data_IF_780617277964
#
_entry.id   IF_780617277964
#
_cell.length_a   1.000
_cell.length_b   1.000
_cell.length_c   1.000
_cell.angle_alpha   90.00
_cell.angle_beta   90.00
_cell.angle_gamma   90.00
#
_symmetry.space_group_name_H-M   'P 1'
#
loop_
_entity.id
_entity.type
_entity.pdbx_description
1 polymer ?
#
# COMPACT_ATOMS: atom_id res chain seq x y z
N UNK A 1 10.58 33.73 46.78
CA UNK A 1 11.31 33.74 45.14
C UNK A 1 11.63 32.58 44.33
N UNK A 2 10.38 31.39 43.84
CA UNK A 2 11.11 30.76 42.94
C UNK A 2 10.09 29.76 42.48
N UNK A 3 9.02 30.68 41.91
CA UNK A 3 7.68 30.25 40.97
C UNK A 3 8.55 29.59 39.80
N UNK A 4 7.57 28.92 39.10
CA UNK A 4 7.57 28.40 37.78
C UNK A 4 9.04 27.89 37.01
N UNK A 5 9.61 26.57 37.30
CA UNK A 5 9.84 25.65 36.28
C UNK A 5 9.90 24.30 36.34
N UNK A 6 9.30 23.63 37.60
CA UNK A 6 8.69 22.32 37.93
C UNK A 6 7.77 21.32 36.91
N UNK A 7 6.80 22.66 36.44
CA UNK A 7 5.46 21.97 35.39
C UNK A 7 5.43 22.02 33.69
N UNK A 8 6.49 22.10 33.35
CA UNK A 8 6.59 21.93 31.91
C UNK A 8 7.17 21.31 31.27
N UNK A 9 7.83 20.73 31.86
CA UNK A 9 8.77 19.22 30.72
C UNK A 9 8.29 18.12 30.46
N UNK A 10 7.06 17.67 31.60
CA UNK A 10 6.73 16.35 31.39
C UNK A 10 4.86 16.35 30.03
N UNK A 11 4.59 17.90 29.74
CA UNK A 11 3.74 17.54 29.01
C UNK A 11 4.88 17.34 27.43
N UNK A 12 5.55 17.11 26.99
CA UNK A 12 6.22 17.36 25.68
C UNK A 12 6.39 16.34 25.38
N UNK A 13 6.71 15.00 25.85
CA UNK A 13 6.89 13.63 25.50
C UNK A 13 5.56 12.71 25.15
N UNK A 14 4.70 12.85 25.28
CA UNK A 14 3.47 12.51 25.19
C UNK A 14 3.18 12.34 23.71
N UNK A 15 3.23 13.58 23.27
CA UNK A 15 2.58 14.14 22.03
C UNK A 15 3.42 13.67 20.64
N UNK A 16 4.19 12.95 20.49
CA UNK A 16 5.07 12.48 19.46
C UNK A 16 5.28 11.36 19.23
N UNK A 17 4.20 10.62 19.92
CA UNK A 17 4.16 8.70 19.34
C UNK A 17 3.74 8.38 19.11
N UNK A 18 2.89 9.31 17.90
CA UNK A 18 1.47 8.99 16.84
C UNK A 18 2.09 9.43 15.73
N UNK A 19 3.41 9.75 15.31
CA UNK A 19 3.48 10.10 14.08
C UNK A 19 4.88 9.75 13.36
N UNK A 20 5.76 9.48 13.78
CA UNK A 20 7.16 9.19 13.16
C UNK A 20 7.56 7.39 13.87
N UNK A 21 6.69 6.75 12.62
CA UNK A 21 7.72 5.81 12.81
C UNK A 21 8.51 5.74 11.85
N UNK A 22 9.74 5.49 11.49
CA UNK A 22 10.70 6.02 10.69
C UNK A 22 11.46 4.59 10.23
N UNK A 23 10.12 3.96 9.26
CA UNK A 23 10.55 2.69 8.24
C UNK A 23 10.59 2.99 6.85
N UNK A 24 11.18 3.93 6.79
CA UNK A 24 11.20 4.88 5.63
C UNK A 24 12.23 3.95 4.90
N UNK A 25 12.42 3.08 4.96
CA UNK A 25 13.42 1.96 4.03
C UNK A 25 13.17 1.41 2.81
N UNK A 26 12.77 2.34 1.88
CA UNK A 26 12.96 1.86 0.07
C UNK A 26 12.44 0.81 -0.20
N UNK A 27 11.44 0.47 0.49
CA UNK A 27 10.79 -0.78 0.39
C UNK A 27 9.32 -0.46 -0.43
N UNK A 28 9.09 -0.69 -1.55
CA UNK A 28 7.91 -0.18 -2.38
C UNK A 28 7.01 -0.93 -1.59
N UNK A 29 6.26 -0.45 -0.78
CA UNK A 29 5.80 -1.31 0.16
C UNK A 29 4.00 -1.66 -0.02
N UNK A 30 2.89 -2.78 0.14
CA UNK A 30 1.76 -3.04 -0.25
C UNK A 30 1.16 -1.67 0.08
N UNK A 31 1.02 -1.16 0.95
CA UNK A 31 0.34 -0.01 1.52
C UNK A 31 0.11 1.59 0.31
N UNK A 32 1.56 1.09 -0.27
CA UNK A 32 1.87 2.28 -1.44
C UNK A 32 1.03 1.52 -2.91
N UNK A 33 1.27 0.08 -3.43
CA UNK A 33 0.53 -0.32 -4.08
C UNK A 33 -0.96 -0.20 -3.79
N UNK A 34 -1.10 -0.03 -2.88
CA UNK A 34 -2.98 -0.29 -2.38
C UNK A 34 -3.72 1.19 -2.49
N UNK A 35 -2.61 2.13 -2.08
CA UNK A 35 -3.14 3.12 -2.33
C UNK A 35 -3.18 3.63 -4.01
N UNK A 36 -2.47 3.45 -4.62
CA UNK A 36 -1.86 3.89 -6.05
C UNK A 36 -3.34 2.72 -6.87
N UNK A 37 -3.30 1.88 -6.32
CA UNK A 37 -4.40 1.19 -7.04
C UNK A 37 -5.96 0.68 -6.76
N UNK A 38 -5.85 0.76 -5.79
CA UNK A 38 -7.16 1.24 -5.28
C UNK A 38 -8.63 1.77 -6.31
N UNK A 39 -9.40 1.29 -6.25
CA UNK A 39 -10.65 1.68 -7.72
C UNK A 39 -9.96 1.72 -8.88
N UNK A 40 -8.48 1.50 -9.19
CA UNK A 40 -8.30 1.45 -10.42
C UNK A 40 -8.67 0.40 -11.21
N UNK A 41 -8.95 0.06 -12.41
CA UNK A 41 -9.40 -0.87 -13.55
C UNK A 41 -7.64 -1.56 -14.13
N UNK A 42 -7.18 -2.44 -13.62
CA UNK A 42 -6.15 -2.87 -14.51
C UNK A 42 -6.47 -3.29 -16.05
N UNK A 43 -5.58 -2.75 -16.88
CA UNK A 43 -5.80 -3.34 -18.22
C UNK A 43 -4.58 -4.09 -18.56
N UNK A 44 -4.45 -5.22 -19.51
CA UNK A 44 -3.26 -5.64 -20.31
C UNK A 44 -2.22 -4.61 -21.21
N UNK A 45 -2.84 -3.23 -21.39
CA UNK A 45 -2.78 -2.67 -22.23
C UNK A 45 -2.65 -0.79 -22.26
N UNK A 46 -2.29 0.14 -22.49
CA UNK A 46 -2.04 1.07 -22.68
C UNK A 46 -3.57 1.88 -21.70
N UNK A 47 -3.08 2.13 -20.61
CA UNK A 47 -4.18 2.90 -19.63
C UNK A 47 -4.68 4.36 -20.16
N UNK A 48 -5.99 4.10 -20.57
CA UNK A 48 -6.55 5.53 -21.58
C UNK A 48 -7.33 6.57 -20.74
N UNK A 49 -7.42 6.49 -19.01
CA UNK A 49 -8.10 6.96 -18.14
C UNK A 49 -7.23 7.03 -17.10
N UNK A 50 -7.52 8.11 -16.12
CA UNK A 50 -6.77 8.20 -14.91
C UNK A 50 -7.54 6.98 -14.09
N UNK A 51 -8.79 6.52 -14.37
CA UNK A 51 -9.40 5.62 -13.69
C UNK A 51 -8.73 4.27 -14.15
N UNK A 52 -8.17 4.48 -15.23
CA UNK A 52 -7.49 3.26 -15.58
C UNK A 52 -5.80 3.02 -15.42
N UNK A 53 -5.57 1.50 -15.01
CA UNK A 53 -3.77 1.16 -14.75
C UNK A 53 -3.28 -0.13 -15.90
N UNK A 54 -2.24 0.22 -16.34
CA UNK A 54 -1.74 -0.80 -16.92
C UNK A 54 -0.61 -1.96 -16.18
N UNK A 55 -1.24 -3.01 -16.94
CA UNK A 55 -0.13 -4.26 -15.97
C UNK A 55 1.49 -3.64 -16.18
N UNK A 56 1.38 -3.03 -17.39
CA UNK A 56 3.24 -2.60 -17.80
C UNK A 56 3.33 -1.52 -16.47
N UNK A 57 2.81 -1.19 -15.40
CA UNK A 57 2.76 -0.22 -14.63
C UNK A 57 3.03 -0.76 -13.54
N UNK A 58 2.79 -2.14 -13.38
CA UNK A 58 3.25 -2.75 -11.92
C UNK A 58 4.77 -3.54 -12.17
N UNK A 59 5.06 -4.02 -10.78
CA UNK A 59 6.44 -4.28 -11.04
C UNK A 59 6.09 -5.82 -11.76
N UNK A 60 7.83 -6.23 -12.47
CA UNK A 60 7.99 -7.64 -13.28
C UNK A 60 7.18 -8.58 -12.93
N UNK A 61 7.41 -8.92 -11.29
CA UNK A 61 6.67 -9.82 -10.84
C UNK A 61 5.47 -9.56 -10.13
N UNK A 62 4.30 -9.43 -11.10
CA UNK A 62 3.04 -9.20 -10.51
C UNK A 62 2.07 -10.27 -11.14
N UNK A 63 0.99 -10.33 -10.45
CA UNK A 63 -0.14 -11.31 -10.62
C UNK A 63 -1.74 -11.06 -10.15
N UNK A 64 -2.32 -10.94 -11.45
CA UNK A 64 -4.05 -9.87 -10.98
C UNK A 64 -4.58 -11.49 -11.15
N UNK A 65 -5.97 -11.02 -9.64
CA UNK A 65 -6.20 -12.38 -9.71
C UNK A 65 -7.45 -12.20 -9.37
N UNK A 66 -8.53 -12.43 -10.41
CA UNK A 66 -9.76 -12.53 -10.66
C UNK A 66 -10.73 -12.88 -9.17
N UNK A 67 -11.90 -11.97 -9.06
CA UNK A 67 -12.67 -12.96 -7.82
C UNK A 67 -13.47 -14.22 -8.23
N UNK A 68 -13.38 -15.17 -7.50
CA UNK A 68 -13.52 -16.46 -7.68
C UNK A 68 -12.32 -17.56 -8.03
N UNK A 69 -11.40 -17.24 -8.37
CA UNK A 69 -9.80 -17.61 -8.64
C UNK A 69 -9.97 -18.52 -7.83
N UNK A 70 -9.51 -19.73 -7.68
CA UNK A 70 -8.18 -20.84 -6.87
C UNK A 70 -7.27 -19.90 -6.93
N UNK A 71 -5.89 -19.64 -6.29
CA UNK A 71 -4.66 -19.31 -6.44
C UNK A 71 -3.68 -20.32 -5.89
N UNK A 72 -2.81 -21.15 -6.09
CA UNK A 72 -2.13 -21.50 -5.14
C UNK A 72 -1.32 -20.93 -4.12
N UNK A 73 -1.13 -21.82 -3.22
CA UNK A 73 -0.29 -21.06 -2.36
C UNK A 73 1.18 -21.25 -2.16
N UNK A 74 2.14 -20.92 -3.42
CA UNK A 74 3.26 -20.87 -3.90
C UNK A 74 3.74 -19.09 -3.66
N UNK A 75 4.89 -19.32 -2.55
CA UNK A 75 5.04 -18.02 -1.51
C UNK A 75 6.33 -17.16 -2.19
N UNK A 76 5.89 -16.11 -2.82
CA UNK A 76 7.09 -15.50 -3.84
C UNK A 76 6.75 -14.14 -3.13
N UNK A 77 7.76 -13.70 -2.29
CA UNK A 77 7.80 -12.42 -1.47
C UNK A 77 8.37 -11.30 -2.12
N UNK A 78 8.62 -11.06 -3.51
CA UNK A 78 8.83 -10.02 -3.84
C UNK A 78 7.55 -10.21 -5.50
N UNK A 79 6.59 -10.97 -5.47
CA UNK A 79 5.15 -11.34 -6.13
C UNK A 79 4.07 -10.26 -5.62
N UNK A 80 3.69 -8.93 -6.28
CA UNK A 80 2.34 -8.29 -5.74
C UNK A 80 1.32 -9.25 -7.13
N UNK A 81 0.38 -9.30 -5.79
CA UNK A 81 -1.05 -10.24 -6.51
C UNK A 81 -1.64 -8.83 -6.06
N UNK A 82 -2.31 -8.53 -7.41
CA UNK A 82 -3.52 -7.78 -7.55
C UNK A 82 -4.90 -8.32 -7.67
N UNK A 83 -5.58 -7.75 -6.14
CA UNK A 83 -7.35 -8.92 -6.87
C UNK A 83 -7.90 -7.74 -7.33
N UNK A 84 -8.76 -8.04 -8.34
CA UNK A 84 -9.56 -7.58 -8.97
C UNK A 84 -10.73 -7.48 -8.26
N UNK A 85 -11.97 -6.96 -8.67
CA UNK A 85 -13.47 -7.49 -8.82
C UNK A 85 -13.68 -7.56 -9.75
N UNK A 86 -14.90 -8.06 -10.19
CA UNK A 86 -15.53 -8.63 -11.20
C UNK A 86 -15.71 -7.71 -12.93
N UNK A 87 -15.37 -6.23 -12.43
CA UNK A 87 -15.59 -5.17 -13.36
C UNK A 87 -13.76 -4.84 -13.71
N UNK A 88 -12.83 -5.78 -13.52
CA UNK A 88 -11.72 -5.59 -13.22
C UNK A 88 -10.89 -4.35 -12.21
N UNK A 89 -12.08 -3.89 -11.14
CA UNK A 89 -11.32 -2.63 -10.52
C UNK A 89 -9.88 -3.23 -9.38
N UNK A 90 -9.01 -3.06 -9.16
CA UNK A 90 -8.12 -3.31 -7.83
C UNK A 90 -8.89 -2.77 -6.95
N UNK A 91 -9.43 -3.85 -6.10
CA UNK A 91 -9.98 -3.86 -4.88
C UNK A 91 -8.40 -4.09 -3.56
N UNK A 92 -7.76 -4.57 -3.68
CA UNK A 92 -7.02 -5.50 -2.50
C UNK A 92 -5.74 -5.82 -3.34
N UNK A 93 -4.41 -5.74 -2.42
CA UNK A 93 -3.02 -6.13 -3.26
C UNK A 93 -1.90 -6.65 -1.79
N UNK A 94 -1.93 -7.81 -2.47
CA UNK A 94 -0.77 -8.56 -1.36
C UNK A 94 0.58 -8.78 -1.91
N UNK A 95 1.58 -9.17 -1.03
CA UNK A 95 2.81 -9.73 -1.19
C UNK A 95 3.06 -11.24 -0.83
N UNK A 96 3.19 -11.67 -2.07
CA UNK A 96 3.76 -12.94 -1.96
C UNK A 96 3.13 -14.21 -2.46
#
# INVERSE_FOLDING_TARGET
>A
MSSNEEQTFTRLVNEQRAQNNPASTNTVSEAEWHTKLSGKKIVDGQAHSVDTFSKQDLPEKHRVIPPGTLVTMDHHPDRLNVHVDEQGNATHVTFG
#
